data_IF_833364196523
#
_entry.id   IF_833364196523
#
_cell.length_a   1.000
_cell.length_b   1.000
_cell.length_c   1.000
_cell.angle_alpha   90.00
_cell.angle_beta   90.00
_cell.angle_gamma   90.00
#
_symmetry.space_group_name_H-M   'P 1'
#
loop_
_entity.id
_entity.type
_entity.pdbx_description
1 polymer ?
#
# COMPACT_ATOMS: atom_id res chain seq x y z
N UNK A 1 -0.89 -3.27 -27.29
CA UNK A 1 -0.10 -3.24 -26.06
C UNK A 1 0.75 -1.63 -26.03
N UNK A 2 1.75 -1.20 -27.01
CA UNK A 2 2.55 0.28 -27.21
C UNK A 2 1.18 1.39 -27.43
N UNK A 3 0.16 1.08 -28.30
CA UNK A 3 -0.59 1.94 -28.92
C UNK A 3 -1.94 2.09 -27.78
N UNK A 4 -2.14 1.71 -26.65
CA UNK A 4 -2.83 1.54 -26.10
C UNK A 4 -2.31 2.48 -24.65
N UNK A 5 -1.04 1.55 -24.62
CA UNK A 5 -0.40 3.16 -23.18
C UNK A 5 0.22 4.36 -23.77
N UNK A 6 0.49 4.33 -25.54
CA UNK A 6 0.86 5.95 -25.83
C UNK A 6 -0.67 6.35 -25.11
N UNK A 7 -1.96 6.07 -26.26
CA UNK A 7 -3.08 6.95 -25.69
C UNK A 7 -3.39 6.91 -24.02
N UNK A 8 -3.01 5.98 -23.94
CA UNK A 8 -3.30 6.37 -21.91
C UNK A 8 -2.34 7.79 -21.35
N UNK A 9 -1.51 7.46 -21.77
CA UNK A 9 -0.32 8.97 -21.48
C UNK A 9 -0.88 9.93 -21.81
N UNK A 10 -1.76 9.93 -23.13
CA UNK A 10 -2.36 11.32 -23.82
C UNK A 10 -3.54 11.85 -22.74
N UNK A 11 -4.18 10.50 -21.91
CA UNK A 11 -5.38 10.89 -21.27
C UNK A 11 -5.06 11.29 -20.05
N UNK A 12 -3.95 10.66 -19.18
CA UNK A 12 -3.30 11.43 -18.40
C UNK A 12 -2.82 13.11 -18.40
N UNK A 13 -2.64 13.81 -19.61
CA UNK A 13 -2.27 14.90 -19.43
C UNK A 13 -3.77 15.93 -20.00
N UNK A 14 -4.65 15.18 -20.00
CA UNK A 14 -5.71 16.29 -20.06
C UNK A 14 -6.06 17.00 -18.52
N UNK A 15 -6.52 18.11 -18.56
CA UNK A 15 -6.89 18.90 -17.99
C UNK A 15 -7.86 18.19 -16.14
N UNK A 16 -7.25 18.08 -15.24
CA UNK A 16 -8.51 17.17 -14.37
C UNK A 16 -9.69 18.09 -14.51
N UNK A 17 -10.56 17.28 -14.26
CA UNK A 17 -12.28 17.68 -14.07
C UNK A 17 -12.83 16.67 -13.15
N UNK A 18 -13.82 16.73 -12.66
CA UNK A 18 -14.67 15.81 -11.87
C UNK A 18 -15.30 14.28 -12.31
N UNK A 19 -15.75 14.82 -13.92
CA UNK A 19 -15.98 13.90 -14.61
C UNK A 19 -15.43 12.88 -15.64
N UNK A 20 -13.67 13.54 -15.45
CA UNK A 20 -13.01 12.81 -15.81
C UNK A 20 -12.11 11.80 -14.63
N UNK A 21 -12.10 11.93 -14.02
CA UNK A 21 -11.62 11.16 -12.71
C UNK A 21 -11.48 9.73 -12.89
N UNK A 22 -12.96 9.31 -12.41
CA UNK A 22 -12.83 7.98 -13.13
C UNK A 22 -12.06 7.47 -13.86
N UNK A 23 -11.90 7.74 -15.17
CA UNK A 23 -11.45 7.72 -16.48
C UNK A 23 -9.89 7.84 -16.04
N UNK A 24 -9.15 8.82 -15.18
CA UNK A 24 -7.88 8.84 -15.06
C UNK A 24 -7.59 7.98 -13.99
N UNK A 25 -8.36 7.05 -12.84
CA UNK A 25 -8.23 6.43 -11.84
C UNK A 25 -8.18 5.12 -12.66
N UNK A 26 -8.90 4.94 -13.53
CA UNK A 26 -8.94 3.15 -14.25
C UNK A 26 -7.73 3.44 -15.51
N UNK A 27 -7.59 4.38 -15.58
CA UNK A 27 -6.23 4.64 -16.77
C UNK A 27 -4.86 4.71 -16.20
N UNK A 28 -4.62 4.95 -14.44
CA UNK A 28 -3.37 4.83 -13.79
C UNK A 28 -3.43 3.23 -13.62
N UNK A 29 -4.50 3.00 -12.77
CA UNK A 29 -4.66 1.48 -13.02
C UNK A 29 -4.49 0.38 -13.89
N UNK A 30 -4.82 0.92 -15.05
CA UNK A 30 -4.26 -0.24 -16.27
C UNK A 30 -2.50 -0.36 -16.17
N UNK A 31 -2.15 1.20 -16.40
CA UNK A 31 -0.68 1.22 -16.42
C UNK A 31 -0.27 0.56 -15.53
N UNK A 32 -0.18 0.52 -14.17
CA UNK A 32 0.16 -0.04 -12.58
C UNK A 32 -0.15 -1.86 -13.62
N UNK A 33 -1.14 -2.48 -13.82
CA UNK A 33 -1.28 -3.41 -14.03
C UNK A 33 -0.21 -4.28 -15.06
N UNK A 34 -0.39 -3.39 -16.15
CA UNK A 34 1.00 -3.74 -17.44
C UNK A 34 2.31 -3.47 -17.26
N UNK A 35 2.44 -2.35 -16.20
CA UNK A 35 3.99 -2.28 -15.28
C UNK A 35 4.64 -3.62 -14.76
N UNK A 36 3.41 -4.26 -13.91
CA UNK A 36 3.66 -5.66 -13.19
C UNK A 36 3.57 -6.92 -14.24
N UNK A 37 2.76 -6.58 -15.26
CA UNK A 37 3.19 -7.51 -16.46
C UNK A 37 3.94 -7.63 -16.94
N UNK A 38 5.18 -6.49 -17.59
CA UNK A 38 5.68 -5.83 -18.56
C UNK A 38 6.97 -5.60 -18.02
N UNK A 39 7.07 -5.11 -16.87
CA UNK A 39 8.72 -4.63 -16.62
C UNK A 39 9.35 -6.18 -15.53
N UNK A 40 9.18 -7.26 -15.69
CA UNK A 40 9.69 -8.59 -14.88
C UNK A 40 10.86 -8.16 -15.72
N UNK A 41 11.52 -8.18 -16.96
CA UNK A 41 12.48 -7.93 -17.00
C UNK A 41 13.24 -9.77 -17.78
N UNK A 42 12.47 -10.16 -17.75
CA UNK A 42 12.68 -11.44 -18.48
C UNK A 42 13.12 -11.60 -19.58
N UNK A 43 13.08 -10.84 -20.60
CA UNK A 43 13.13 -10.54 -22.18
C UNK A 43 13.39 -9.34 -22.05
N UNK A 44 14.42 -9.25 -24.03
CA UNK A 44 14.60 -7.36 -23.82
C UNK A 44 13.29 -7.25 -24.23
N UNK A 45 12.34 -7.45 -25.13
CA UNK A 45 11.16 -6.52 -24.80
C UNK A 45 10.30 -6.02 -23.73
N UNK A 46 10.68 -6.90 -22.67
CA UNK A 46 10.38 -6.02 -21.08
C UNK A 46 11.36 -5.18 -20.72
N UNK A 47 12.25 -5.12 -20.77
CA UNK A 47 13.33 -4.26 -20.86
C UNK A 47 12.75 -2.99 -21.76
N UNK A 48 12.49 -2.70 -22.62
CA UNK A 48 12.93 -1.96 -23.51
C UNK A 48 11.24 -1.39 -23.38
N UNK A 49 10.33 -2.03 -23.02
CA UNK A 49 9.04 -1.48 -22.57
C UNK A 49 9.31 -0.80 -21.31
N UNK A 50 9.50 -0.97 -20.65
CA UNK A 50 9.98 -0.35 -18.92
C UNK A 50 11.09 0.81 -19.35
N UNK A 51 11.76 0.72 -20.20
CA UNK A 51 12.80 1.97 -20.27
C UNK A 51 11.67 3.22 -21.01
N UNK A 52 11.03 2.54 -22.60
CA UNK A 52 10.22 3.55 -22.96
C UNK A 52 8.97 3.99 -22.69
N UNK A 53 8.10 3.26 -21.80
CA UNK A 53 6.96 3.50 -21.57
C UNK A 53 6.65 3.78 -20.09
N UNK A 54 7.55 2.69 -19.09
CA UNK A 54 7.03 3.00 -17.89
C UNK A 54 8.02 4.22 -17.21
N UNK A 55 9.22 4.24 -17.41
CA UNK A 55 10.00 5.15 -17.12
C UNK A 55 9.42 6.69 -17.16
N UNK A 56 9.31 7.11 -18.25
CA UNK A 56 8.24 8.47 -18.98
C UNK A 56 7.33 8.98 -18.11
N UNK A 57 6.18 7.27 -17.66
CA UNK A 57 5.46 7.89 -16.65
C UNK A 57 5.34 8.24 -15.42
N UNK A 58 6.72 7.73 -14.77
CA UNK A 58 7.05 7.70 -13.41
C UNK A 58 7.10 9.25 -12.99
N UNK A 59 7.76 10.41 -13.15
CA UNK A 59 7.41 11.63 -12.89
C UNK A 59 5.66 12.17 -13.11
N UNK A 60 5.01 11.72 -14.37
CA UNK A 60 3.51 12.17 -14.41
C UNK A 60 2.73 11.88 -13.27
N UNK A 61 3.03 10.10 -13.49
CA UNK A 61 2.08 9.57 -12.14
C UNK A 61 2.50 10.08 -10.69
N UNK A 62 3.48 10.79 -10.44
CA UNK A 62 4.14 11.33 -9.27
C UNK A 62 3.72 12.11 -9.04
N UNK A 63 4.09 13.11 -10.22
CA UNK A 63 3.17 14.31 -9.84
C UNK A 63 2.17 14.59 -10.35
N UNK A 64 1.24 14.13 -10.63
CA UNK A 64 -0.31 13.19 -10.16
C UNK A 64 -0.16 13.38 -9.03
N UNK A 65 0.35 12.66 -8.33
CA UNK A 65 0.03 12.02 -6.40
C UNK A 65 0.20 13.08 -5.98
N UNK A 66 1.38 14.41 -6.39
CA UNK A 66 1.69 14.93 -4.80
C UNK A 66 0.81 16.26 -4.93
N UNK A 67 -0.01 16.55 -6.30
CA UNK A 67 -0.74 17.75 -6.85
C UNK A 67 -2.28 17.07 -6.84
N UNK A 68 -2.54 16.12 -6.71
CA UNK A 68 -4.01 15.87 -7.06
C UNK A 68 -4.77 15.69 -5.33
N UNK A 69 -6.02 16.12 -5.36
CA UNK A 69 -6.86 16.09 -4.22
C UNK A 69 -7.79 15.17 -3.70
N UNK A 70 -7.89 14.44 -5.34
CA UNK A 70 -9.46 13.47 -5.40
C UNK A 70 -9.03 12.01 -4.80
N UNK A 71 -9.57 11.63 -4.16
CA UNK A 71 -9.03 9.84 -3.44
C UNK A 71 -9.03 9.00 -4.25
N UNK A 72 -9.70 9.00 -5.20
CA UNK A 72 -10.16 8.41 -6.16
C UNK A 72 -8.68 8.14 -7.37
N UNK A 73 -8.14 9.27 -7.20
CA UNK A 73 -7.14 9.28 -8.48
C UNK A 73 -6.21 9.31 -7.67
N UNK A 74 -5.90 9.41 -6.60
CA UNK A 74 -4.79 8.93 -5.50
C UNK A 74 -5.06 7.59 -4.96
N UNK A 75 -5.74 6.62 -4.88
CA UNK A 75 -5.61 5.59 -4.60
C UNK A 75 -5.10 5.37 -5.90
N UNK A 76 -5.56 5.16 -7.03
CA UNK A 76 -4.68 4.72 -8.42
C UNK A 76 -3.13 4.76 -8.82
N UNK A 77 -2.79 6.02 -8.10
CA UNK A 77 -1.71 6.08 -7.63
C UNK A 77 -0.90 5.36 -6.77
N UNK A 78 -1.46 5.23 -5.98
CA UNK A 78 -0.78 4.00 -5.13
C UNK A 78 -0.64 2.61 -5.58
N UNK A 79 -1.72 2.32 -6.11
CA UNK A 79 -1.72 1.12 -6.51
C UNK A 79 -0.80 0.54 -7.40
N UNK A 80 -0.10 1.88 -8.45
CA UNK A 80 0.18 1.69 -9.80
C UNK A 80 1.76 1.69 -8.79
N UNK A 81 2.32 2.23 -8.05
CA UNK A 81 3.71 2.17 -7.04
C UNK A 81 3.77 1.20 -6.66
N UNK A 82 2.95 0.77 -5.60
CA UNK A 82 3.54 -1.09 -5.19
C UNK A 82 3.11 -1.82 -6.30
N UNK A 83 2.31 -1.86 -8.05
CA UNK A 83 2.42 -2.97 -8.75
C UNK A 83 3.76 -2.56 -9.39
N UNK A 84 4.44 -1.11 -9.34
CA UNK A 84 5.66 -0.85 -10.45
C UNK A 84 7.00 -2.21 -9.16
N UNK A 85 6.61 -1.96 -8.12
CA UNK A 85 7.29 -1.76 -6.95
C UNK A 85 7.95 -3.96 -6.93
N UNK A 86 6.23 -4.10 -6.83
CA UNK A 86 6.16 -5.94 -6.92
C UNK A 86 7.10 -6.12 -7.96
N UNK A 87 6.93 -5.60 -9.33
CA UNK A 87 7.34 -5.70 -11.33
C UNK A 87 9.07 -5.63 -10.87
N UNK A 88 9.75 -3.98 -10.73
CA UNK A 88 11.20 -4.36 -10.87
C UNK A 88 11.75 -4.57 -9.11
N UNK A 89 11.40 -4.96 -8.23
CA UNK A 89 12.24 -4.80 -7.38
C UNK A 89 12.86 -4.03 -6.36
N UNK A 90 14.33 -4.53 -6.21
CA UNK A 90 15.43 -3.32 -5.85
C UNK A 90 15.47 -2.70 -6.83
N UNK A 91 15.01 -2.80 -7.62
CA UNK A 91 15.50 -1.38 -9.04
C UNK A 91 14.18 -0.32 -9.02
N UNK A 92 13.25 -0.53 -7.91
CA UNK A 92 12.70 0.50 -7.18
C UNK A 92 12.88 1.40 -6.48
N UNK A 93 14.36 0.97 -5.85
CA UNK A 93 14.56 1.89 -5.28
C UNK A 93 15.82 3.15 -5.75
N UNK A 94 15.28 3.51 -6.75
CA UNK A 94 16.00 4.88 -7.43
C UNK A 94 14.88 5.99 -7.27
N UNK A 95 13.52 5.43 -6.75
CA UNK A 95 12.12 6.36 -6.72
C UNK A 95 11.85 6.34 -5.59
N UNK A 96 12.29 5.29 -4.50
CA UNK A 96 11.61 5.13 -3.30
C UNK A 96 11.56 6.23 -2.23
N UNK A 97 12.42 6.86 -1.77
CA UNK A 97 12.91 7.95 -1.02
C UNK A 97 11.75 9.00 -1.45
N UNK A 98 11.22 9.41 -2.61
CA UNK A 98 9.91 10.27 -3.36
C UNK A 98 8.53 9.70 -2.77
N UNK A 99 8.71 8.52 -2.89
CA UNK A 99 7.52 7.43 -2.81
C UNK A 99 6.86 7.07 -1.96
N UNK A 100 7.99 6.79 -0.73
CA UNK A 100 7.68 6.49 0.85
C UNK A 100 7.11 7.48 1.65
N UNK A 101 7.44 8.83 1.16
CA UNK A 101 7.39 9.86 1.77
C UNK A 101 5.80 10.11 1.89
N UNK A 102 4.81 10.48 0.63
CA UNK A 102 3.63 10.35 0.12
C UNK A 102 2.67 9.06 1.43
N UNK A 103 3.20 8.00 0.63
CA UNK A 103 2.40 6.81 1.49
C UNK A 103 2.69 6.93 2.33
N UNK A 104 3.84 7.19 3.47
CA UNK A 104 3.44 7.75 4.91
C UNK A 104 2.36 8.08 5.44
N UNK A 105 2.69 9.79 4.74
CA UNK A 105 2.02 10.78 4.55
C UNK A 105 0.22 10.43 4.77
N UNK A 106 0.12 9.57 3.69
CA UNK A 106 -1.68 9.33 3.88
C UNK A 106 -1.87 7.87 4.46
N UNK A 107 -1.02 7.80 5.30
CA UNK A 107 -1.27 5.98 6.25
C UNK A 107 -1.57 6.62 6.99
N UNK A 108 -0.81 8.03 7.66
CA UNK A 108 -1.13 8.59 8.86
C UNK A 108 -2.50 9.57 9.15
N UNK A 109 -3.36 9.84 7.86
CA UNK A 109 -4.38 10.42 7.93
C UNK A 109 -5.73 9.88 8.60
N UNK A 110 -6.09 10.40 9.20
CA UNK A 110 -7.09 10.18 10.88
C UNK A 110 -8.58 9.90 9.67
N UNK A 111 -9.15 8.82 9.85
CA UNK A 111 -10.45 8.55 9.42
C UNK A 111 -11.19 8.14 9.75
N UNK A 112 -12.31 9.68 10.70
CA UNK A 112 -12.84 9.57 11.39
C UNK A 112 -14.33 9.31 10.71
N UNK A 113 -15.07 8.20 10.91
CA UNK A 113 -16.56 8.15 10.93
C UNK A 113 -17.14 8.24 11.62
N UNK A 114 -18.52 9.16 11.46
CA UNK A 114 -19.09 9.79 12.80
C UNK A 114 -19.87 8.66 13.85
N UNK A 115 -19.15 8.92 15.20
CA UNK A 115 -19.58 7.92 15.71
C UNK A 115 -21.23 8.57 16.75
N UNK A 116 -21.44 9.78 16.10
CA UNK A 116 -22.35 10.49 16.91
C UNK A 116 -23.91 10.15 16.49
N UNK A 117 -24.42 8.82 16.04
CA UNK A 117 -25.28 8.67 15.62
C UNK A 117 -26.19 8.17 16.56
N UNK A 118 -25.89 8.11 17.83
CA UNK A 118 -26.70 7.40 19.28
C UNK A 118 -28.02 8.07 19.75
N UNK A 119 -27.89 9.54 19.51
CA UNK A 119 -28.62 10.24 20.02
C UNK A 119 -29.32 11.45 19.03
N UNK A 120 -29.21 11.31 17.84
CA UNK A 120 -30.36 12.16 17.41
C UNK A 120 -31.46 11.42 16.63
N UNK A 121 -33.06 11.51 17.01
CA UNK A 121 -33.87 11.28 16.84
C UNK A 121 -34.12 11.16 15.35
N UNK A 122 -34.65 10.74 15.19
CA UNK A 122 -34.73 10.05 13.06
C UNK A 122 -35.28 11.59 12.58
N UNK A 123 -34.76 12.01 11.49
CA UNK A 123 -34.66 13.31 10.77
C UNK A 123 -34.77 12.72 9.36
N UNK A 124 -36.36 12.83 8.38
CA UNK A 124 -36.53 12.66 6.91
C UNK A 124 -35.79 13.66 6.18
N UNK A 125 -34.64 14.03 6.46
CA UNK A 125 -34.01 14.56 5.32
C UNK A 125 -32.88 13.67 5.03
N UNK A 126 -32.52 12.82 3.94
CA UNK A 126 -31.70 11.81 3.45
C UNK A 126 -30.85 11.97 2.91
N UNK A 127 -30.86 12.74 1.47
CA UNK A 127 -29.68 13.18 0.19
C UNK A 127 -28.87 13.89 0.80
N UNK A 128 -28.13 14.37 2.11
CA UNK A 128 -27.10 15.19 2.48
C UNK A 128 -26.14 14.07 3.22
N UNK A 129 -26.72 12.66 4.16
CA UNK A 129 -25.98 11.51 4.60
C UNK A 129 -25.30 10.54 3.70
N UNK A 130 -26.06 10.28 2.30
CA UNK A 130 -25.40 9.19 1.92
C UNK A 130 -24.33 10.03 1.00
N UNK A 131 -24.43 11.33 0.56
CA UNK A 131 -22.70 12.05 -0.13
C UNK A 131 -21.80 11.52 1.11
N UNK A 132 -21.85 12.14 2.09
CA UNK A 132 -20.90 11.92 3.74
C UNK A 132 -20.26 10.92 3.57
N UNK A 133 -21.22 9.52 3.42
CA UNK A 133 -20.48 8.03 3.94
C UNK A 133 -19.67 7.58 2.64
N UNK A 134 -20.45 8.21 1.05
CA UNK A 134 -19.54 8.04 -0.15
C UNK A 134 -17.98 8.65 0.29
N UNK A 135 -18.16 9.31 0.72
CA UNK A 135 -16.88 10.25 0.65
C UNK A 135 -15.93 9.64 1.38
N UNK A 136 -16.41 9.46 2.58
CA UNK A 136 -15.80 8.80 3.79
C UNK A 136 -15.04 6.96 3.12
N UNK A 137 -16.05 6.55 2.71
CA UNK A 137 -15.42 5.34 2.23
C UNK A 137 -14.35 5.58 1.06
N UNK A 138 -13.98 6.42 0.23
CA UNK A 138 -13.53 6.99 -0.75
C UNK A 138 -12.31 7.03 -0.01
N UNK A 139 -12.13 7.89 0.45
CA UNK A 139 -11.04 8.36 1.96
C UNK A 139 -9.97 7.26 2.56
N UNK A 140 -10.94 6.34 2.71
CA UNK A 140 -10.71 4.76 3.12
C UNK A 140 -10.16 4.41 2.50
N UNK A 141 -10.55 3.95 1.05
CA UNK A 141 -9.99 3.22 -0.01
C UNK A 141 -8.74 3.61 -0.25
N UNK A 142 -8.40 5.20 0.05
CA UNK A 142 -7.27 5.81 -0.35
C UNK A 142 -5.93 5.29 0.55
N UNK A 143 -6.60 5.48 1.78
CA UNK A 143 -6.00 4.92 2.90
C UNK A 143 -5.54 3.31 3.04
N UNK A 144 -6.58 2.30 2.49
CA UNK A 144 -6.22 0.98 2.34
C UNK A 144 -4.63 1.12 1.09
N UNK A 145 -4.82 1.63 0.37
CA UNK A 145 -4.00 1.55 -0.81
C UNK A 145 -3.06 2.10 -0.95
N UNK A 146 -2.78 2.91 0.33
CA UNK A 146 -1.48 3.73 0.78
C UNK A 146 -0.86 2.29 1.72
N UNK A 147 -1.79 1.72 2.80
CA UNK A 147 -1.29 0.64 3.57
C UNK A 147 -0.54 -0.53 2.85
N UNK A 148 -1.30 -0.28 1.30
CA UNK A 148 -0.61 -1.92 0.98
C UNK A 148 0.58 -1.69 0.44
N UNK A 149 0.28 -0.42 -0.52
CA UNK A 149 1.83 0.56 -1.17
C UNK A 149 3.14 -0.28 0.13
N UNK A 150 2.64 0.76 1.48
CA UNK A 150 3.59 0.66 2.23
C UNK A 150 4.21 -0.47 2.39
N UNK A 151 3.26 -2.05 2.37
CA UNK A 151 3.83 -3.08 2.85
C UNK A 151 4.78 -3.58 1.27
N UNK A 152 4.15 -3.51 0.51
CA UNK A 152 4.74 -3.35 -0.98
C UNK A 152 6.19 -3.04 -1.54
N UNK A 153 6.25 -1.88 -0.85
CA UNK A 153 7.84 -0.97 -0.88
C UNK A 153 8.81 -1.69 0.37
N UNK A 154 7.80 -2.14 1.44
CA UNK A 154 9.04 -2.57 2.61
C UNK A 154 9.67 -4.01 1.53
N UNK A 155 8.63 -5.00 1.32
CA UNK A 155 9.22 -5.78 0.35
C UNK A 155 10.26 -6.10 -0.68
N UNK A 156 9.57 -4.76 -1.74
CA UNK A 156 10.10 -4.68 -2.60
C UNK A 156 11.82 -4.04 -2.43
N UNK A 157 11.86 -3.07 -1.31
CA UNK A 157 13.19 -2.34 -0.83
C UNK A 157 13.43 -2.87 0.42
N UNK A 158 13.90 -3.66 1.13
CA UNK A 158 13.83 -4.17 2.11
C UNK A 158 15.21 -3.22 3.15
N UNK A 159 16.22 -3.17 2.24
CA UNK A 159 17.24 -2.12 3.11
C UNK A 159 16.90 -0.69 3.14
N UNK A 160 16.10 -0.16 1.99
CA UNK A 160 16.15 1.46 1.89
C UNK A 160 14.85 1.43 3.00
N UNK A 161 14.17 0.22 3.17
CA UNK A 161 12.91 0.45 4.13
C UNK A 161 13.34 0.31 5.60
N UNK A 162 13.86 -0.07 6.14
CA UNK A 162 14.43 0.27 7.36
C UNK A 162 14.77 1.49 8.31
N UNK A 163 15.12 2.89 7.78
CA UNK A 163 14.89 3.87 8.55
C UNK A 163 13.41 4.26 8.65
N UNK A 164 12.26 3.63 7.55
CA UNK A 164 10.94 4.21 8.27
C UNK A 164 10.24 2.97 8.63
N UNK A 165 11.00 1.87 8.80
CA UNK A 165 10.35 0.52 10.17
C UNK A 165 9.46 1.56 11.12
N UNK A 166 10.18 1.63 11.86
CA UNK A 166 9.29 2.32 13.15
C UNK A 166 8.13 3.05 12.86
N UNK A 167 8.15 4.04 12.06
CA UNK A 167 7.30 5.44 11.44
C UNK A 167 5.74 4.04 11.13
N UNK A 168 6.24 3.20 9.99
CA UNK A 168 5.56 2.18 9.41
C UNK A 168 4.80 1.47 10.99
N UNK A 169 5.49 0.97 11.45
CA UNK A 169 5.26 -0.23 12.77
C UNK A 169 4.10 0.74 13.43
N UNK A 170 3.99 1.81 13.98
CA UNK A 170 3.26 2.88 14.52
C UNK A 170 1.97 2.87 13.67
N UNK A 171 1.83 3.46 12.61
CA UNK A 171 0.86 3.20 11.64
C UNK A 171 0.39 1.90 12.16
N UNK A 172 0.59 1.00 11.68
CA UNK A 172 -0.09 -0.42 11.68
C UNK A 172 -1.00 -0.27 13.18
N UNK A 173 0.10 -0.38 13.96
CA UNK A 173 -0.47 -0.39 15.88
C UNK A 173 -1.83 0.65 16.02
N UNK A 174 -2.01 1.74 15.02
CA UNK A 174 -3.02 2.65 15.37
C UNK A 174 -3.66 1.93 14.37
N UNK A 175 -4.00 0.75 13.74
CA UNK A 175 -4.97 0.49 12.77
C UNK A 175 -5.07 -0.89 12.91
N UNK A 176 -4.61 -1.51 13.55
CA UNK A 176 -5.03 -2.98 13.70
C UNK A 176 -6.16 -3.26 14.23
N UNK A 177 -7.03 -2.50 15.21
CA UNK A 177 -8.34 -2.52 15.64
C UNK A 177 -9.63 -1.71 14.74
N UNK A 178 -9.24 -1.28 13.81
CA UNK A 178 -9.67 -0.48 12.93
C UNK A 178 -11.46 -0.88 12.35
N UNK A 179 -12.32 -0.48 12.69
CA UNK A 179 -13.44 -1.39 12.35
C UNK A 179 -14.46 -1.55 11.42
N UNK A 180 -13.39 -1.58 10.36
CA UNK A 180 -13.87 -2.15 8.91
C UNK A 180 -12.94 -3.21 8.45
N UNK A 181 -12.96 -4.53 8.44
CA UNK A 181 -12.46 -5.69 8.38
C UNK A 181 -11.75 -5.82 7.11
N UNK A 182 -12.13 -5.68 5.95
CA UNK A 182 -10.83 -5.55 5.15
C UNK A 182 -9.95 -4.67 4.95
N UNK A 183 -10.00 -3.30 5.87
CA UNK A 183 -8.88 -2.67 6.07
C UNK A 183 -7.85 -3.32 7.36
N UNK A 184 -8.44 -3.85 8.14
CA UNK A 184 -8.04 -4.68 8.93
C UNK A 184 -6.88 -5.84 8.31
N UNK A 185 -7.36 -6.26 7.78
CA UNK A 185 -6.83 -7.45 6.38
C UNK A 185 -5.87 -7.11 6.08
N UNK A 186 -6.11 -5.72 5.54
CA UNK A 186 -4.56 -4.85 4.83
C UNK A 186 -3.68 -4.69 5.93
N UNK A 187 -3.95 -4.16 7.06
CA UNK A 187 -2.81 -3.92 8.18
C UNK A 187 -2.34 -5.12 8.35
N UNK A 188 -2.73 -6.23 8.84
CA UNK A 188 -2.22 -7.54 8.92
C UNK A 188 -0.96 -8.02 7.53
N UNK A 189 -1.64 -8.36 6.75
CA UNK A 189 -0.73 -8.03 5.05
C UNK A 189 0.47 -7.48 5.26
N UNK A 190 0.17 -6.11 5.47
CA UNK A 190 1.14 -5.14 5.51
C UNK A 190 2.50 -5.55 6.92
N UNK A 191 1.88 -5.66 8.12
CA UNK A 191 2.44 -5.89 9.12
C UNK A 191 3.77 -7.12 8.57
N UNK A 192 2.89 -8.61 7.65
CA UNK A 192 3.86 -9.84 7.59
C UNK A 192 5.36 -9.05 6.47
N UNK A 193 4.62 -8.68 5.88
CA UNK A 193 5.73 -7.88 4.60
C UNK A 193 6.65 -6.81 5.56
N UNK A 194 6.48 -6.16 6.35
CA UNK A 194 7.62 -5.34 7.31
C UNK A 194 8.35 -5.98 7.90
N UNK A 195 7.93 -7.10 8.54
CA UNK A 195 8.15 -8.47 9.10
C UNK A 195 9.06 -9.16 8.25
N UNK A 196 8.81 -9.46 7.17
CA UNK A 196 9.99 -10.41 6.26
C UNK A 196 10.67 -8.73 5.51
N UNK A 197 10.88 -7.93 5.68
CA UNK A 197 11.82 -6.54 5.34
C UNK A 197 12.63 -6.25 6.33
N UNK A 198 12.67 -6.71 7.87
CA UNK A 198 13.21 -6.45 8.53
C UNK A 198 14.08 -8.11 8.87
N UNK A 199 13.40 -9.22 8.36
CA UNK A 199 13.95 -10.77 8.45
C UNK A 199 15.18 -10.14 7.35
N UNK A 200 14.86 -9.95 6.06
CA UNK A 200 15.31 -9.62 4.88
C UNK A 200 17.19 -8.36 4.96
N UNK A 201 16.73 -7.87 6.18
CA UNK A 201 17.67 -6.53 5.55
C UNK A 201 18.85 -6.93 6.86
N UNK A 202 18.35 -8.50 7.78
CA UNK A 202 19.69 -8.63 8.39
C UNK A 202 20.47 -9.49 7.88
N UNK A 203 19.98 -10.15 7.16
CA UNK A 203 20.10 -11.53 6.20
C UNK A 203 20.45 -11.27 4.65
N UNK A 204 20.93 -9.88 4.45
CA UNK A 204 21.32 -9.59 3.13
C UNK A 204 20.62 -9.70 1.79
N UNK A 205 19.42 -9.62 2.19
CA UNK A 205 17.94 -9.42 1.13
C UNK A 205 17.30 -10.81 1.19
N UNK A 206 17.75 -11.73 1.55
CA UNK A 206 17.44 -13.29 1.84
C UNK A 206 16.57 -13.41 2.89
N UNK A 207 15.66 -13.89 2.96
CA UNK A 207 14.95 -14.71 4.21
C UNK A 207 15.62 -16.24 4.28
N UNK A 208 16.06 -16.19 5.51
CA UNK A 208 16.65 -17.82 5.62
C UNK A 208 16.01 -18.82 5.59
N UNK A 209 16.33 -19.81 5.49
CA UNK A 209 15.54 -21.22 5.40
C UNK A 209 15.05 -21.52 6.35
N UNK A 210 13.79 -22.01 6.52
CA UNK A 210 12.98 -22.51 8.21
C UNK A 210 13.96 -24.15 8.03
N UNK A 211 14.58 -24.33 9.00
CA UNK A 211 15.60 -25.36 9.50
C UNK A 211 14.02 -26.19 10.46
N UNK A 212 13.43 -27.33 10.53
CA UNK A 212 12.71 -27.88 11.33
C UNK A 212 13.34 -28.63 12.54
N UNK A 213 13.10 -28.36 13.64
CA UNK A 213 13.44 -28.96 14.91
C UNK A 213 12.89 -28.91 16.09
N UNK A 214 13.38 -29.51 17.57
CA UNK A 214 13.06 -29.42 18.33
C UNK A 214 13.62 -29.71 19.29
N UNK A 215 15.26 -29.04 20.01
CA UNK A 215 14.68 -27.13 20.33
C UNK A 215 14.99 -26.21 19.05
N UNK A 216 14.66 -25.44 18.85
CA UNK A 216 14.70 -24.68 17.50
C UNK A 216 16.50 -24.27 18.06
N UNK A 217 17.34 -24.35 16.79
CA UNK A 217 18.65 -24.45 17.05
C UNK A 217 19.02 -22.94 15.76
N UNK A 218 17.86 -22.29 15.47
CA UNK A 218 18.43 -21.24 14.96
C UNK A 218 18.30 -20.23 15.62
N UNK A 219 19.28 -19.66 15.70
CA UNK A 219 19.22 -17.98 16.49
C UNK A 219 19.12 -16.84 15.53
N UNK A 220 18.17 -15.99 15.24
CA UNK A 220 18.09 -14.53 15.62
C UNK A 220 18.66 -13.36 15.70
N UNK A 221 19.40 -12.19 15.23
CA UNK A 221 19.50 -11.24 15.76
C UNK A 221 18.48 -10.49 17.27
N UNK A 222 19.36 -10.00 18.57
CA UNK A 222 18.18 -9.78 19.36
C UNK A 222 17.48 -8.95 19.14
N UNK A 223 17.47 -8.23 18.64
CA UNK A 223 16.34 -7.13 18.29
C UNK A 223 15.69 -7.60 17.01
N UNK A 224 15.29 -8.73 16.55
CA UNK A 224 14.31 -9.28 15.34
C UNK A 224 13.88 -10.09 16.56
N UNK A 225 14.54 -10.98 17.69
CA UNK A 225 13.70 -11.96 18.58
C UNK A 225 12.88 -11.07 19.13
N UNK A 226 13.03 -9.60 19.98
CA UNK A 226 12.92 -8.84 21.07
C UNK A 226 11.06 -8.62 20.19
N UNK A 227 11.50 -8.00 18.75
CA UNK A 227 10.54 -7.55 18.28
C UNK A 227 9.27 -8.94 17.67
N UNK A 228 9.87 -9.85 17.04
CA UNK A 228 8.94 -11.12 17.29
C UNK A 228 7.84 -11.23 18.75
N UNK A 229 8.79 -11.49 20.01
CA UNK A 229 7.99 -12.06 21.09
C UNK A 229 7.55 -10.45 22.00
N UNK A 230 8.25 -9.55 22.20
CA UNK A 230 7.37 -8.35 22.28
C UNK A 230 6.28 -7.57 22.01
N UNK A 231 5.82 -7.43 20.98
CA UNK A 231 5.49 -6.75 19.54
C UNK A 231 4.46 -7.83 18.96
N UNK A 232 5.03 -8.84 17.91
CA UNK A 232 4.69 -9.04 16.88
C UNK A 232 3.32 -10.22 17.34
N UNK A 233 4.12 -11.46 18.16
CA UNK A 233 3.29 -12.21 18.58
C UNK A 233 1.98 -12.24 19.67
N UNK A 234 2.54 -10.87 20.85
CA UNK A 234 1.13 -10.95 21.82
C UNK A 234 -0.14 -9.93 20.23
N UNK A 235 0.09 -9.44 19.64
CA UNK A 235 -0.68 -8.39 18.80
C UNK A 235 -1.67 -9.63 17.76
N UNK A 236 -1.16 -10.64 17.23
CA UNK A 236 -1.16 -12.02 16.59
C UNK A 236 -2.32 -12.44 17.61
N UNK A 237 -1.78 -13.01 18.79
CA UNK A 237 -3.06 -13.94 19.42
C UNK A 237 -4.24 -12.73 20.13
N UNK A 238 -3.68 -11.53 19.88
CA UNK A 238 -4.96 -10.70 20.43
C UNK A 238 -6.23 -10.66 18.94
N UNK A 239 -5.30 -10.52 18.16
CA UNK A 239 -6.58 -10.37 16.75
C UNK A 239 -7.01 -11.78 16.67
N UNK A 240 -6.40 -13.15 16.73
CA UNK A 240 -6.76 -14.43 16.57
C UNK A 240 -7.60 -14.67 17.95
N UNK A 241 -8.10 -13.98 19.06
CA UNK A 241 -8.81 -14.18 20.05
C UNK A 241 -9.90 -13.64 20.07
N UNK A 242 -9.71 -12.23 19.93
CA UNK A 242 -10.63 -10.73 20.28
C UNK A 242 -11.34 -10.72 18.74
N UNK A 243 -10.90 -10.39 17.73
CA UNK A 243 -11.46 -10.34 16.62
C UNK A 243 -12.43 -11.17 16.22
N UNK A 244 -13.98 -10.53 15.98
CA UNK A 244 -15.19 -11.16 15.22
C UNK A 244 -15.05 -12.00 13.97
N UNK A 245 -14.22 -11.02 13.15
CA UNK A 245 -14.35 -11.63 11.91
C UNK A 245 -13.60 -12.76 11.34
N UNK A 246 -13.66 -13.94 11.10
CA UNK A 246 -13.54 -15.00 10.18
C UNK A 246 -12.00 -14.67 9.42
N UNK A 247 -12.43 -13.78 8.80
CA UNK A 247 -10.91 -13.62 7.79
C UNK A 247 -10.08 -12.76 8.15
N UNK A 248 -10.08 -12.25 9.46
CA UNK A 248 -9.27 -11.66 10.47
C UNK A 248 -8.55 -12.73 11.43
N UNK A 249 -9.56 -13.65 11.69
CA UNK A 249 -8.47 -14.70 12.68
C UNK A 249 -7.57 -15.65 11.80
#
# INVERSE_FOLDING_TARGET
>A
VWRVCELSLEVLKVHPSPEMNSVRSENINLQGKLANQFCKKESPIQQEYFKTMVLPQLETIYGILIKESEPQVREACFCYFYLLANAIGSEFETIFDKIIVEVLKQCNVEITMGKDKKDKGFSLDSDSEDEEEDVKLTELDEKDSAIHALGELAKACPVKFIPHFQEAYQILEENYQFFYDNFRIQVLNCYENLTLALIKSKHGGVVPPYKSGIPCTQRYPEDLENHFHKELVPRLIYVMTEDDTEEVQ
#
